data_IF_456123848220
#
_entry.id   IF_456123848220
#
_cell.length_a   1.000
_cell.length_b   1.000
_cell.length_c   1.000
_cell.angle_alpha   90.00
_cell.angle_beta   90.00
_cell.angle_gamma   90.00
#
_symmetry.space_group_name_H-M   'P 1'
#
loop_
_entity.id
_entity.type
_entity.pdbx_description
1 polymer ?
#
# COMPACT_ATOMS: atom_id res chain seq x y z
N UNK A 1 6.00 -10.00 5.65
CA UNK A 1 7.10 -10.01 4.80
C UNK A 1 7.25 -8.71 4.35
N UNK A 2 8.50 -8.01 4.09
CA UNK A 2 8.72 -6.71 3.28
C UNK A 2 9.16 -6.96 1.71
N UNK A 3 8.25 -6.23 0.52
CA UNK A 3 8.83 -6.19 -0.33
C UNK A 3 9.33 -5.00 -1.12
N UNK A 4 10.40 -4.99 -1.90
CA UNK A 4 10.39 -3.72 -2.55
C UNK A 4 9.35 -3.34 -3.13
N UNK A 5 9.43 -1.75 -3.02
CA UNK A 5 8.01 -1.13 -3.86
C UNK A 5 8.53 -0.43 -5.02
N UNK A 6 7.99 -0.74 -6.13
CA UNK A 6 7.72 -0.52 -7.62
C UNK A 6 7.74 1.06 -7.72
N UNK A 7 8.63 1.61 -8.71
CA UNK A 7 8.67 3.15 -8.60
C UNK A 7 8.14 3.38 -10.08
N UNK A 8 7.38 4.37 -10.07
CA UNK A 8 7.01 5.10 -11.44
C UNK A 8 7.92 6.10 -11.66
N UNK A 9 8.05 5.56 -13.01
CA UNK A 9 8.58 6.50 -13.99
C UNK A 9 8.38 7.54 -14.60
N UNK A 10 8.62 8.46 -14.90
CA UNK A 10 7.91 9.97 -15.21
C UNK A 10 7.88 10.09 -16.48
N UNK A 11 6.57 10.56 -17.00
CA UNK A 11 6.18 10.74 -18.21
C UNK A 11 6.40 12.58 -18.55
N UNK A 12 7.03 12.98 -19.59
CA UNK A 12 6.47 14.46 -19.72
C UNK A 12 5.38 14.91 -20.20
N UNK A 13 4.48 13.86 -21.14
CA UNK A 13 3.65 13.98 -21.69
C UNK A 13 2.51 13.28 -21.19
N UNK A 14 1.13 14.06 -21.10
CA UNK A 14 -0.19 13.11 -20.89
C UNK A 14 -0.75 12.19 -21.97
N UNK A 15 -0.74 11.45 -21.98
CA UNK A 15 -1.39 10.18 -23.25
C UNK A 15 -2.72 9.76 -22.82
N UNK A 16 -3.75 8.91 -23.92
CA UNK A 16 -4.92 8.45 -23.87
C UNK A 16 -4.48 7.10 -24.64
N UNK A 17 -4.36 5.90 -23.67
CA UNK A 17 -4.28 4.69 -24.66
C UNK A 17 -4.78 3.87 -23.64
N UNK A 18 -5.28 2.94 -24.21
CA UNK A 18 -6.31 1.99 -23.62
C UNK A 18 -6.02 0.94 -22.88
N UNK A 19 -4.78 0.47 -23.20
CA UNK A 19 -3.78 -0.43 -22.77
C UNK A 19 -3.34 0.01 -21.23
N UNK A 20 -3.70 1.24 -20.83
CA UNK A 20 -3.01 2.12 -19.23
C UNK A 20 -3.91 2.12 -18.51
N UNK A 21 -4.03 1.87 -16.85
CA UNK A 21 -4.97 2.10 -15.95
C UNK A 21 -4.83 3.34 -15.64
N UNK A 22 -5.47 4.42 -15.18
CA UNK A 22 -4.73 5.58 -14.15
C UNK A 22 -5.82 5.51 -13.19
N UNK A 23 -4.62 5.80 -12.05
CA UNK A 23 -4.99 6.09 -10.93
C UNK A 23 -4.75 7.60 -10.11
N UNK A 24 -5.79 7.97 -9.63
CA UNK A 24 -5.06 9.31 -8.76
C UNK A 24 -3.85 9.10 -8.08
N UNK A 25 -3.05 10.14 -8.41
CA UNK A 25 -1.57 10.43 -7.34
C UNK A 25 -2.03 10.81 -6.04
N UNK A 26 -1.60 10.09 -5.31
CA UNK A 26 -1.99 10.86 -3.98
C UNK A 26 -1.38 11.46 -3.38
N UNK A 27 -0.68 12.42 -2.75
CA UNK A 27 0.93 12.90 -1.90
C UNK A 27 0.08 12.73 -0.61
N UNK A 28 1.16 11.65 -0.05
CA UNK A 28 1.11 11.17 1.01
C UNK A 28 2.39 9.97 1.32
N UNK A 29 2.24 9.44 2.69
CA UNK A 29 3.40 8.63 2.80
C UNK A 29 2.68 6.94 2.41
N UNK A 30 3.61 6.77 1.18
CA UNK A 30 3.68 5.30 0.84
C UNK A 30 3.92 4.24 1.99
N UNK A 31 3.31 3.05 1.99
CA UNK A 31 2.79 1.85 3.03
C UNK A 31 3.37 0.92 2.11
N UNK A 32 3.40 -0.46 2.67
CA UNK A 32 3.23 -1.56 2.38
C UNK A 32 2.76 -2.48 3.77
N UNK A 33 1.49 -3.18 2.89
CA UNK A 33 0.94 -3.53 3.88
C UNK A 33 1.32 -5.49 4.19
N UNK A 34 1.92 -5.88 4.84
CA UNK A 34 1.58 -7.79 5.11
C UNK A 34 0.71 -8.10 6.60
N UNK A 35 -0.35 -8.76 5.88
CA UNK A 35 -0.63 -9.91 6.99
C UNK A 35 -0.36 -10.99 6.90
N UNK A 36 0.15 -11.68 8.35
CA UNK A 36 0.66 -13.01 8.06
C UNK A 36 0.40 -13.92 9.16
N UNK A 37 -0.61 -14.82 9.48
CA UNK A 37 -1.05 -15.63 10.05
C UNK A 37 -1.57 -14.66 11.49
N UNK A 38 -2.47 -14.05 10.97
CA UNK A 38 -3.10 -12.90 11.85
C UNK A 38 -2.43 -11.68 12.17
N UNK A 39 -1.13 -11.51 12.15
CA UNK A 39 -0.33 -10.16 12.18
C UNK A 39 -0.71 -9.68 10.90
N UNK A 40 -0.71 -8.26 11.29
CA UNK A 40 -0.61 -7.03 10.33
C UNK A 40 0.70 -6.60 10.47
N UNK A 41 0.91 -6.14 9.31
CA UNK A 41 2.24 -5.09 9.60
C UNK A 41 2.68 -4.41 8.71
N UNK A 42 2.95 -3.22 8.96
CA UNK A 42 3.25 -1.93 7.98
C UNK A 42 4.57 -1.48 7.86
N UNK A 43 5.49 -1.63 6.73
CA UNK A 43 6.57 -0.78 6.24
C UNK A 43 6.33 0.36 5.15
N UNK A 44 7.83 1.42 5.73
CA UNK A 44 8.18 2.32 4.80
C UNK A 44 8.39 2.24 3.41
N UNK A 45 8.96 3.04 2.80
CA UNK A 45 9.68 2.89 1.14
C UNK A 45 11.04 2.23 1.49
N UNK A 46 11.56 2.80 2.88
CA UNK A 46 12.51 1.91 3.32
C UNK A 46 12.97 0.59 3.98
N UNK A 47 11.58 -0.19 4.38
CA UNK A 47 11.91 -1.20 5.04
C UNK A 47 11.63 -0.81 6.28
N UNK A 48 11.33 0.35 6.74
CA UNK A 48 11.14 0.52 8.58
C UNK A 48 10.11 -0.18 8.66
N UNK A 49 9.23 -0.80 9.83
CA UNK A 49 8.48 -0.91 10.49
C UNK A 49 7.94 0.17 11.54
N UNK A 50 6.76 0.41 10.62
CA UNK A 50 5.68 1.77 11.66
C UNK A 50 4.47 1.35 12.08
N UNK A 51 4.33 -0.43 12.29
CA UNK A 51 2.93 -0.92 12.81
C UNK A 51 2.45 -0.10 13.73
N UNK A 52 3.41 0.32 14.89
CA UNK A 52 3.43 0.90 16.27
C UNK A 52 2.32 2.66 15.92
N UNK A 53 2.87 3.33 15.23
CA UNK A 53 2.80 4.70 14.44
C UNK A 53 1.46 4.97 14.10
N UNK A 54 0.93 4.06 13.17
CA UNK A 54 -0.38 3.80 12.48
C UNK A 54 -1.67 2.93 13.30
N UNK A 55 -2.00 2.90 14.15
CA UNK A 55 -2.83 2.24 14.96
C UNK A 55 -4.22 2.13 14.30
N UNK A 56 -4.54 2.97 14.36
CA UNK A 56 -6.09 3.35 13.46
C UNK A 56 -6.17 2.74 12.53
N UNK A 57 -4.95 2.44 11.27
CA UNK A 57 -4.99 1.63 9.96
C UNK A 57 -4.96 0.12 10.41
N UNK A 58 -4.44 -0.44 11.97
CA UNK A 58 -4.63 -1.73 12.26
C UNK A 58 -6.38 -1.98 12.69
N UNK A 59 -6.86 -1.67 13.03
CA UNK A 59 -8.29 -1.45 13.82
C UNK A 59 -9.26 -2.01 12.63
N UNK A 60 -8.73 -0.86 11.04
CA UNK A 60 -9.96 -0.75 10.05
C UNK A 60 -9.46 -2.04 9.31
N UNK A 61 -8.25 -2.54 8.85
CA UNK A 61 -7.73 -3.52 8.37
C UNK A 61 -8.25 -4.85 8.74
N UNK A 62 -8.14 -4.97 9.62
CA UNK A 62 -8.43 -5.79 10.80
C UNK A 62 -9.90 -6.64 10.33
N UNK A 63 -10.92 -5.98 10.15
CA UNK A 63 -12.28 -5.84 10.05
C UNK A 63 -12.22 -5.90 8.63
N UNK A 64 -11.59 -5.13 7.87
CA UNK A 64 -12.17 -5.11 6.03
C UNK A 64 -11.48 -6.46 5.22
N UNK A 65 -10.33 -6.56 5.59
CA UNK A 65 -9.27 -8.45 5.24
C UNK A 65 -10.29 -9.83 5.80
N UNK A 66 -11.28 -9.38 6.88
CA UNK A 66 -12.26 -10.36 7.05
C UNK A 66 -13.16 -11.02 6.01
N UNK A 67 -13.56 -9.21 5.41
CA UNK A 67 -14.82 -10.02 4.68
C UNK A 67 -14.37 -10.35 2.72
N UNK A 68 -12.92 -10.49 2.96
CA UNK A 68 -12.03 -10.63 1.76
C UNK A 68 -11.86 -12.05 1.52
N UNK A 69 -11.96 -12.92 2.71
CA UNK A 69 -11.11 -14.60 3.19
C UNK A 69 -12.33 -15.10 2.80
N UNK A 70 -13.90 -14.72 2.85
CA UNK A 70 -14.87 -15.74 2.41
C UNK A 70 -15.45 -15.65 0.87
#
# INVERSE_FOLDING_TARGET
MCISLMLLHKAEEAFLDDEYLSESKYDGIRLTLSKWNGNVKHYTRHNNEVTSRFKELLDKISQTLRFYQD
#
